data_IF_826508351470
#
_entry.id   IF_826508351470
#
_cell.length_a   1.000
_cell.length_b   1.000
_cell.length_c   1.000
_cell.angle_alpha   90.00
_cell.angle_beta   90.00
_cell.angle_gamma   90.00
#
_symmetry.space_group_name_H-M   'P 1'
#
loop_
_entity.id
_entity.type
_entity.pdbx_description
1 polymer ?
#
# COMPACT_ATOMS: atom_id res chain seq x y z
N UNK A 1 -2.46 11.82 14.65
CA UNK A 1 -2.91 11.56 13.21
C UNK A 1 -3.03 9.64 13.61
N UNK A 2 -4.23 9.52 13.29
CA UNK A 2 -4.69 7.91 13.40
C UNK A 2 -3.84 7.18 12.09
N UNK A 3 -3.35 6.26 12.34
CA UNK A 3 -2.35 5.26 11.14
C UNK A 3 -3.32 4.97 9.88
N UNK A 4 -4.67 5.00 9.83
CA UNK A 4 -5.41 5.10 8.84
C UNK A 4 -5.06 5.73 7.95
N UNK A 5 -4.97 7.39 8.11
CA UNK A 5 -5.62 8.35 8.00
C UNK A 5 -4.20 8.58 6.86
N UNK A 6 -3.03 8.25 7.12
CA UNK A 6 -1.34 8.26 6.44
C UNK A 6 -1.03 7.74 5.54
N UNK A 7 -1.96 6.43 5.73
CA UNK A 7 -1.83 5.04 4.53
C UNK A 7 -2.64 5.78 3.75
N UNK A 8 -3.98 6.05 3.56
CA UNK A 8 -5.09 6.44 2.90
C UNK A 8 -4.70 7.14 2.08
N UNK A 9 -3.70 8.50 2.43
CA UNK A 9 -3.52 9.49 1.70
C UNK A 9 -2.11 9.23 0.67
N UNK A 10 -0.98 8.14 1.41
CA UNK A 10 0.21 7.92 0.54
C UNK A 10 -0.18 6.76 -0.49
N UNK A 11 -1.45 6.23 -0.81
CA UNK A 11 -1.42 5.65 -1.67
C UNK A 11 -1.81 6.50 -2.93
N UNK A 12 -3.36 7.19 -2.47
CA UNK A 12 -3.56 8.23 -3.73
C UNK A 12 -2.31 8.92 -4.30
N UNK A 13 -1.71 9.77 -3.27
CA UNK A 13 -0.53 10.77 -3.64
C UNK A 13 0.62 9.48 -4.74
N UNK A 14 0.95 8.19 -3.96
CA UNK A 14 1.49 7.99 -5.70
C UNK A 14 0.96 7.27 -6.65
N UNK A 15 -0.47 6.86 -6.92
CA UNK A 15 -0.63 7.11 -8.08
C UNK A 15 -0.72 8.50 -8.73
N UNK A 16 -0.82 9.49 -8.41
CA UNK A 16 -0.88 10.89 -8.77
C UNK A 16 0.40 11.15 -8.91
N UNK A 17 1.21 11.14 -8.69
CA UNK A 17 2.89 11.19 -8.75
C UNK A 17 3.21 10.19 -10.20
N UNK A 18 2.49 9.17 -10.02
CA UNK A 18 3.09 8.40 -11.55
C UNK A 18 2.06 8.77 -12.76
N UNK A 19 0.63 9.32 -12.22
CA UNK A 19 0.30 9.67 -13.97
C UNK A 19 1.04 11.09 -13.87
N UNK A 20 1.39 12.19 -13.39
CA UNK A 20 1.98 13.01 -13.37
C UNK A 20 3.61 12.61 -14.41
N UNK A 21 3.97 12.08 -13.78
CA UNK A 21 5.43 11.44 -14.60
C UNK A 21 4.90 10.99 -16.06
N UNK A 22 3.68 10.34 -16.00
CA UNK A 22 3.29 9.57 -17.01
C UNK A 22 2.55 10.76 -18.10
N UNK A 23 2.05 11.99 -17.43
CA UNK A 23 1.40 12.99 -18.65
C UNK A 23 2.68 13.94 -19.17
N UNK A 24 3.71 14.22 -18.34
CA UNK A 24 5.18 14.37 -18.55
C UNK A 24 6.10 14.00 -19.82
N UNK A 25 5.92 12.37 -19.47
CA UNK A 25 6.14 11.66 -20.69
C UNK A 25 5.29 11.59 -22.31
N UNK A 26 4.38 12.09 -22.06
CA UNK A 26 3.43 12.51 -23.56
C UNK A 26 3.55 13.77 -23.90
N UNK A 27 4.26 14.93 -22.81
CA UNK A 27 4.49 16.15 -23.39
C UNK A 27 5.83 15.74 -23.79
N UNK A 28 6.70 15.30 -23.64
CA UNK A 28 7.95 15.15 -24.12
C UNK A 28 7.93 14.53 -25.41
N UNK A 29 7.05 13.01 -26.07
CA UNK A 29 6.70 12.73 -26.96
C UNK A 29 6.08 13.81 -27.95
N UNK A 30 5.66 14.33 -27.42
CA UNK A 30 5.12 15.54 -28.21
C UNK A 30 5.81 16.64 -28.68
N UNK A 31 6.90 16.82 -27.69
CA UNK A 31 8.00 17.97 -28.79
C UNK A 31 9.21 17.19 -29.05
N UNK A 32 8.86 16.03 -29.09
CA UNK A 32 10.00 15.01 -30.47
C UNK A 32 9.24 15.21 -31.52
N UNK A 33 7.85 15.25 -31.36
CA UNK A 33 7.71 14.75 -33.14
C UNK A 33 7.15 16.40 -33.32
N UNK A 34 7.46 17.24 -32.41
CA UNK A 34 7.08 18.85 -33.10
C UNK A 34 8.35 19.29 -33.37
N UNK A 35 9.39 18.00 -33.62
CA UNK A 35 10.83 18.59 -34.26
C UNK A 35 12.45 19.46 -33.25
N UNK A 36 11.81 19.94 -32.39
CA UNK A 36 12.08 20.13 -30.77
C UNK A 36 13.67 19.47 -30.55
N UNK A 37 14.68 20.19 -30.55
CA UNK A 37 16.12 19.67 -30.31
C UNK A 37 16.20 18.06 -29.45
N UNK A 38 17.19 17.15 -29.56
CA UNK A 38 16.74 16.25 -29.34
C UNK A 38 17.22 16.25 -27.56
N UNK A 39 17.96 17.04 -27.00
CA UNK A 39 17.98 16.98 -25.67
C UNK A 39 17.09 17.69 -24.88
N UNK A 40 16.46 18.56 -25.33
CA UNK A 40 15.13 18.74 -24.76
C UNK A 40 13.72 18.06 -24.26
N UNK A 41 13.48 16.90 -25.09
CA UNK A 41 12.40 16.06 -24.81
C UNK A 41 13.56 14.93 -24.24
N UNK A 42 14.49 14.77 -24.38
CA UNK A 42 15.42 13.51 -23.71
C UNK A 42 15.50 13.77 -22.32
N UNK A 43 15.65 15.44 -21.94
CA UNK A 43 15.70 15.52 -20.70
C UNK A 43 14.42 15.49 -20.06
N UNK A 44 13.30 15.97 -20.66
CA UNK A 44 11.89 15.72 -19.98
C UNK A 44 11.16 14.75 -19.75
N UNK A 45 11.52 13.39 -20.98
CA UNK A 45 11.78 12.08 -20.63
C UNK A 45 12.62 11.42 -19.26
N UNK A 46 13.56 11.68 -19.55
CA UNK A 46 14.69 11.31 -17.97
C UNK A 46 13.84 12.02 -16.88
N UNK A 47 13.72 13.02 -16.77
CA UNK A 47 12.96 13.19 -15.56
C UNK A 47 11.46 13.29 -15.13
N UNK A 48 10.50 12.83 -16.75
CA UNK A 48 9.54 12.13 -16.56
C UNK A 48 9.67 10.61 -15.76
N UNK A 49 10.72 9.59 -16.36
CA UNK A 49 11.58 8.13 -15.88
C UNK A 49 11.40 8.11 -14.13
N UNK A 50 11.98 9.12 -13.32
CA UNK A 50 12.42 9.68 -12.34
C UNK A 50 11.38 9.69 -11.29
N UNK A 51 10.58 10.19 -11.98
CA UNK A 51 8.78 10.72 -11.43
C UNK A 51 7.97 9.56 -11.48
N UNK A 52 8.08 8.51 -12.68
CA UNK A 52 7.25 7.33 -12.65
C UNK A 52 8.23 6.67 -11.72
N UNK A 53 9.25 6.12 -11.04
CA UNK A 53 10.10 5.33 -10.11
C UNK A 53 10.03 5.66 -9.07
N UNK A 54 10.13 7.14 -8.67
CA UNK A 54 9.86 7.82 -7.68
C UNK A 54 8.71 7.70 -7.14
N UNK A 55 7.76 7.80 -7.69
CA UNK A 55 5.97 7.17 -7.64
C UNK A 55 5.78 6.12 -7.10
N UNK A 56 6.74 5.04 -8.12
CA UNK A 56 6.36 3.57 -7.42
C UNK A 56 7.03 3.20 -6.38
N UNK A 57 8.17 3.77 -6.27
CA UNK A 57 8.60 3.72 -4.84
C UNK A 57 7.64 3.98 -3.52
N UNK A 58 7.47 5.68 -3.91
CA UNK A 58 6.45 6.06 -2.62
C UNK A 58 5.55 4.92 -2.78
N UNK A 59 4.39 4.42 -3.72
CA UNK A 59 3.12 3.71 -3.92
C UNK A 59 3.54 2.56 -3.43
N UNK A 60 4.52 1.60 -3.62
CA UNK A 60 5.17 0.85 -2.97
C UNK A 60 5.26 0.45 -1.22
N UNK A 61 5.71 1.25 -0.77
CA UNK A 61 6.01 1.91 0.53
C UNK A 61 4.10 2.17 1.50
N UNK A 62 3.32 3.08 0.64
CA UNK A 62 2.09 3.04 0.59
C UNK A 62 1.50 1.78 0.11
N UNK A 63 1.65 0.77 -0.38
CA UNK A 63 1.30 -0.36 -0.43
C UNK A 63 1.72 -1.75 0.33
N UNK A 64 2.50 -1.44 1.23
CA UNK A 64 3.62 -2.32 2.26
C UNK A 64 2.63 -2.16 3.86
N UNK A 65 2.31 -1.16 3.95
CA UNK A 65 2.05 -0.35 5.21
C UNK A 65 0.27 -0.78 5.79
N UNK A 66 -0.52 -0.78 4.61
CA UNK A 66 -1.72 -1.29 4.81
C UNK A 66 -2.21 -2.75 5.03
N UNK A 67 -1.22 -3.68 3.45
CA UNK A 67 -1.00 -5.50 4.34
C UNK A 67 -0.79 -5.02 5.58
N UNK A 68 0.61 -4.91 6.54
CA UNK A 68 0.69 -5.00 7.42
C UNK A 68 0.10 -4.14 8.52
N UNK A 69 -1.03 -2.72 8.22
CA UNK A 69 -2.12 -2.67 9.38
C UNK A 69 -3.01 -3.64 9.04
N UNK A 70 -3.57 -4.61 7.71
CA UNK A 70 -4.72 -5.10 7.90
C UNK A 70 -4.80 -6.32 8.92
N UNK A 71 -3.27 -7.21 8.04
CA UNK A 71 -2.55 -8.38 9.37
C UNK A 71 -2.61 -7.95 10.28
N UNK A 72 -2.05 -7.06 10.89
CA UNK A 72 -2.27 -7.02 12.51
C UNK A 72 -3.90 -7.09 12.98
N UNK A 73 -4.86 -6.90 12.29
CA UNK A 73 -5.60 -6.50 12.51
C UNK A 73 -7.05 -7.74 13.00
N UNK A 74 -6.49 -8.81 11.75
CA UNK A 74 -6.66 -10.04 11.68
C UNK A 74 -6.14 -10.60 12.45
N UNK A 75 -4.63 -10.69 13.06
CA UNK A 75 -4.43 -11.38 13.81
C UNK A 75 -4.53 -11.25 15.39
N UNK A 76 -4.59 -10.05 15.81
CA UNK A 76 -5.74 -9.74 16.95
C UNK A 76 -6.93 -10.34 17.27
N UNK A 77 -8.07 -10.79 15.97
CA UNK A 77 -9.15 -10.96 16.10
C UNK A 77 -8.73 -12.39 15.90
N UNK A 78 -8.56 -13.23 15.53
CA UNK A 78 -7.92 -14.57 15.67
C UNK A 78 -7.41 -14.83 16.55
N UNK A 79 -6.32 -14.18 17.45
CA UNK A 79 -5.81 -14.33 18.73
C UNK A 79 -7.13 -14.01 19.83
N UNK A 80 -7.83 -13.52 19.79
CA UNK A 80 -9.26 -13.32 20.48
C UNK A 80 -9.77 -14.18 20.24
N UNK A 81 -10.48 -14.87 19.51
CA UNK A 81 -11.01 -15.77 19.45
C UNK A 81 -10.55 -17.25 19.91
N UNK A 82 -9.21 -17.18 19.80
CA UNK A 82 -8.48 -18.27 20.22
C UNK A 82 -8.87 -18.13 21.30
N UNK A 83 -8.50 -17.06 22.17
CA UNK A 83 -8.51 -17.07 23.18
C UNK A 83 -9.17 -17.54 24.10
N UNK A 84 -10.89 -17.03 23.70
CA UNK A 84 -12.07 -17.50 24.11
C UNK A 84 -12.49 -18.91 23.76
N UNK A 85 -11.57 -19.42 23.04
CA UNK A 85 -12.29 -20.62 22.58
C UNK A 85 -11.54 -21.55 23.97
N UNK A 86 -10.05 -20.86 24.51
CA UNK A 86 -9.51 -21.76 25.50
C UNK A 86 -10.07 -21.61 26.53
N UNK A 87 -10.15 -20.45 26.81
CA UNK A 87 -11.54 -20.10 28.45
C UNK A 87 -12.42 -21.04 28.22
N UNK A 88 -13.03 -21.16 27.14
CA UNK A 88 -14.44 -21.99 27.17
C UNK A 88 -13.66 -23.68 27.40
N UNK A 89 -12.71 -24.10 26.67
CA UNK A 89 -12.62 -25.39 27.00
C UNK A 89 -12.10 -25.95 28.22
N UNK A 90 -10.99 -24.46 29.21
CA UNK A 90 -11.07 -24.54 30.68
C UNK A 90 -12.13 -24.34 31.68
N UNK A 91 -13.08 -24.00 31.20
CA UNK A 91 -14.03 -23.79 32.03
C UNK A 91 -15.31 -25.13 31.53
N UNK A 92 -15.05 -25.57 31.09
CA UNK A 92 -15.75 -26.96 30.38
C UNK A 92 -15.11 -28.69 31.13
N UNK A 93 -14.66 -28.72 32.09
CA UNK A 93 -13.78 -30.22 33.01
C UNK A 93 -14.78 -30.58 33.69
N UNK A 94 -15.27 -29.92 34.46
CA UNK A 94 -15.60 -30.49 35.55
C UNK A 94 -17.55 -30.82 35.25
N UNK A 95 -17.57 -31.41 34.30
CA UNK A 95 -19.31 -31.27 34.19
C UNK A 95 -19.41 -32.29 33.83
N UNK A 96 -18.45 -33.43 33.39
CA UNK A 96 -18.92 -34.74 32.84
C UNK A 96 -17.81 -35.77 33.49
N UNK A 97 -17.59 -35.78 35.03
CA UNK A 97 -16.92 -36.78 35.79
C UNK A 97 -17.56 -37.13 36.70
N UNK A 98 -19.19 -37.01 37.13
CA UNK A 98 -20.00 -37.05 38.30
C UNK A 98 -21.26 -38.18 37.80
N UNK A 99 -20.94 -38.51 36.72
CA UNK A 99 -22.07 -39.09 36.34
C UNK A 99 -21.59 -40.91 36.22
N UNK A 100 -20.77 -41.19 36.35
CA UNK A 100 -20.31 -42.94 35.68
C UNK A 100 -19.82 -43.45 37.14
#
# INVERSE_FOLDING_TARGET
MSARTKWLLLAPAGLVLIGAGLCVLVGAGYEMQSGAPFMRWFIKGTYSLILVNGGISVFGTAVRFRVMMDTRQIIRQELKRNYKKYDKRKKAPSQKRDEA
#
